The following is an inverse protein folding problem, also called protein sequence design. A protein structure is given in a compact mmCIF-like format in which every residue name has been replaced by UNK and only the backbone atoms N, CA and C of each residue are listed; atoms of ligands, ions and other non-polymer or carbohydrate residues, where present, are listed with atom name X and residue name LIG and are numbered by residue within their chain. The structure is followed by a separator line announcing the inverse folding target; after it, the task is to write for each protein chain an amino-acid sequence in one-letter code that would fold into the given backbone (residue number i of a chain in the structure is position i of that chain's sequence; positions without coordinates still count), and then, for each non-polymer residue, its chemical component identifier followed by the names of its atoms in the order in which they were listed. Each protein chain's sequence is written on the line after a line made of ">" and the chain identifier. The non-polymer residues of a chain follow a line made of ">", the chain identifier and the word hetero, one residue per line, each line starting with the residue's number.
data_IF_279225592504
#
_entry.id   IF_279225592504
#
_cell.length_a   1.000
_cell.length_b   1.000
_cell.length_c   1.000
_cell.angle_alpha   90.00
_cell.angle_beta   90.00
_cell.angle_gamma   90.00
#
_symmetry.space_group_name_H-M   'P 1'
#
loop_
_entity.id
_entity.type
_entity.pdbx_description
1 polymer ?
#
# COMPACT_ATOMS: atom_id res chain seq x y z
N UNK A 1 4.95 -30.37 -13.52
CA UNK A 1 4.25 -29.58 -12.20
C UNK A 1 5.49 -29.05 -11.07
N UNK A 2 6.43 -28.19 -10.99
CA UNK A 2 7.05 -27.30 -9.68
C UNK A 2 6.26 -27.07 -8.95
N UNK A 3 6.73 -27.41 -7.51
CA UNK A 3 5.79 -26.59 -6.37
C UNK A 3 5.26 -24.97 -6.75
N UNK A 4 4.03 -24.74 -6.22
CA UNK A 4 3.53 -23.64 -6.31
C UNK A 4 4.29 -22.71 -5.64
N UNK A 5 4.38 -21.09 -5.56
CA UNK A 5 5.13 -20.57 -5.27
C UNK A 5 4.49 -20.42 -3.59
N UNK A 6 5.13 -20.23 -2.43
CA UNK A 6 4.13 -20.14 -1.04
C UNK A 6 3.89 -18.60 -1.06
N UNK A 7 2.41 -19.00 -0.14
CA UNK A 7 1.93 -17.12 -0.31
C UNK A 7 1.32 -16.97 0.89
N UNK A 8 2.16 -16.73 2.11
CA UNK A 8 1.97 -16.68 3.69
C UNK A 8 1.70 -15.44 3.81
N UNK A 9 0.85 -15.09 4.59
CA UNK A 9 -0.11 -13.92 5.69
C UNK A 9 -0.33 -14.07 6.94
N UNK A 10 0.48 -13.45 7.67
CA UNK A 10 0.23 -13.43 9.24
C UNK A 10 -0.27 -11.78 9.40
N UNK A 11 -1.61 -11.97 9.82
CA UNK A 11 -2.52 -10.54 10.80
C UNK A 11 -2.82 -9.93 9.30
N UNK A 12 -3.05 -10.73 7.86
CA UNK A 12 -3.68 -10.47 7.04
C UNK A 12 -3.88 -11.71 6.22
N UNK A 13 -5.57 -11.55 6.06
CA UNK A 13 -6.46 -12.70 4.79
C UNK A 13 -5.47 -12.92 3.95
N UNK A 14 -5.58 -13.99 3.81
CA UNK A 14 -4.89 -14.84 2.43
C UNK A 14 -5.57 -14.52 1.46
N UNK A 15 -6.73 -15.14 1.26
CA UNK A 15 -7.54 -14.35 -0.03
C UNK A 15 -7.70 -13.08 -0.72
N UNK A 16 -7.00 -12.33 0.66
CA UNK A 16 -6.87 -10.51 0.51
C UNK A 16 -5.43 -10.64 0.04
N UNK A 17 -4.37 -10.55 0.24
CA UNK A 17 -3.07 -11.59 -0.22
C UNK A 17 -3.20 -11.61 -1.66
N UNK A 18 -3.90 -12.79 -2.26
CA UNK A 18 -4.07 -13.85 -3.08
C UNK A 18 -4.44 -12.21 -4.01
N UNK A 19 -5.98 -11.87 -4.07
CA UNK A 19 -6.34 -10.52 -4.52
C UNK A 19 -5.82 -9.18 -5.13
N UNK A 20 -4.54 -8.81 -3.95
CA UNK A 20 -3.87 -7.85 -4.47
C UNK A 20 -2.76 -7.80 -5.30
N UNK A 21 -2.34 -9.26 -4.90
CA UNK A 21 -0.86 -9.93 -6.33
C UNK A 21 -1.65 -9.95 -7.23
N UNK A 22 -2.73 -10.46 -7.22
CA UNK A 22 -3.59 -10.69 -8.60
C UNK A 22 -3.62 -8.85 -9.29
N UNK A 23 -4.57 -8.17 -8.63
CA UNK A 23 -4.43 -6.46 -9.27
C UNK A 23 -3.06 -6.17 -9.37
N UNK A 24 -2.00 -6.34 -8.54
CA UNK A 24 -0.53 -5.95 -8.86
C UNK A 24 0.19 -6.06 -9.91
N UNK A 25 -0.13 -7.79 -10.51
CA UNK A 25 0.08 -7.71 -12.06
C UNK A 25 -0.42 -7.27 -12.95
N UNK A 26 -1.87 -7.62 -12.91
CA UNK A 26 -2.50 -6.91 -13.65
C UNK A 26 -2.40 -5.45 -14.03
N UNK A 27 -2.36 -4.55 -12.88
CA UNK A 27 -2.73 -2.90 -13.62
C UNK A 27 -1.55 -2.38 -12.78
N UNK A 28 -0.05 -3.09 -12.54
CA UNK A 28 1.10 -2.42 -12.38
C UNK A 28 1.90 -3.25 -13.19
N UNK A 29 1.75 -4.43 -13.62
CA UNK A 29 2.60 -5.21 -14.19
C UNK A 29 3.46 -5.56 -14.01
N UNK A 30 3.78 -5.69 -12.39
CA UNK A 30 5.07 -6.35 -11.43
C UNK A 30 4.11 -7.86 -11.08
N UNK A 31 4.64 -8.39 -11.58
CA UNK A 31 4.64 -9.80 -11.60
C UNK A 31 5.43 -10.74 -10.31
N UNK A 32 4.32 -11.21 -9.36
CA UNK A 32 5.45 -12.28 -8.20
C UNK A 32 4.69 -13.55 -8.63
N UNK A 33 4.52 -14.18 -9.63
CA UNK A 33 3.53 -15.27 -10.12
C UNK A 33 4.72 -16.56 -9.39
N UNK A 34 6.31 -16.11 -10.03
CA UNK A 34 7.81 -17.05 -9.33
C UNK A 34 7.54 -16.88 -8.40
N UNK A 35 7.40 -16.05 -7.12
CA UNK A 35 8.20 -15.71 -6.10
C UNK A 35 7.36 -16.11 -4.99
N UNK A 36 8.17 -16.39 -4.00
CA UNK A 36 7.50 -16.98 -2.73
C UNK A 36 7.02 -15.26 -2.28
N UNK A 37 5.82 -15.23 -2.13
CA UNK A 37 5.10 -13.85 -0.84
C UNK A 37 5.10 -14.29 0.92
N UNK A 38 5.75 -13.55 1.44
CA UNK A 38 5.60 -13.30 3.00
C UNK A 38 5.23 -12.11 3.70
N UNK A 39 4.11 -12.04 4.29
CA UNK A 39 3.28 -10.21 4.53
C UNK A 39 3.07 -10.87 6.43
N UNK A 40 3.75 -9.97 6.49
CA UNK A 40 3.28 -10.01 8.49
C UNK A 40 3.03 -8.80 8.92
N UNK A 41 1.78 -8.37 9.34
CA UNK A 41 1.33 -7.24 9.97
C UNK A 41 1.76 -6.98 11.48
N UNK A 42 3.26 -6.66 11.70
CA UNK A 42 4.18 -6.52 12.98
C UNK A 42 3.11 -6.22 14.33
N UNK A 43 3.72 -6.61 15.41
CA UNK A 43 2.80 -6.06 17.06
C UNK A 43 1.96 -7.23 16.88
N UNK A 44 2.00 -8.48 16.64
CA UNK A 44 0.90 -9.09 16.79
C UNK A 44 -0.92 -8.81 15.98
N UNK A 45 -0.73 -7.40 15.39
CA UNK A 45 -2.19 -7.25 14.68
C UNK A 45 -2.86 -7.92 14.10
N UNK A 46 -4.02 -7.47 13.82
CA UNK A 46 -4.47 -8.06 12.25
C UNK A 46 -5.33 -7.62 11.82
N UNK A 47 -5.42 -6.93 10.25
CA UNK A 47 -5.69 -6.09 9.77
C UNK A 47 -7.09 -6.52 8.88
N UNK A 48 -8.28 -5.99 9.37
CA UNK A 48 -9.21 -6.37 8.34
C UNK A 48 -9.75 -5.05 7.85
N UNK A 49 -8.90 -3.89 8.32
CA UNK A 49 -9.36 -2.42 7.18
C UNK A 49 -9.26 -2.39 5.60
N UNK A 50 -10.06 -2.29 5.09
CA UNK A 50 -9.83 -2.67 3.28
C UNK A 50 -8.59 -1.42 3.02
N UNK A 51 -8.33 -0.22 3.87
CA UNK A 51 -7.31 1.24 3.77
C UNK A 51 -6.13 0.29 3.94
N UNK A 52 -5.80 -0.75 4.03
CA UNK A 52 -4.66 -0.70 4.07
C UNK A 52 -3.73 -1.49 3.11
N UNK A 53 -5.06 -2.02 2.00
CA UNK A 53 -4.59 -2.71 0.76
C UNK A 53 -3.19 -1.81 -0.12
N UNK A 54 -3.50 -0.76 -0.15
CA UNK A 54 -2.42 0.00 -0.70
C UNK A 54 -0.95 -0.04 -0.06
N UNK A 55 -0.63 -0.03 1.00
CA UNK A 55 0.35 -0.13 2.15
C UNK A 55 0.93 -1.51 1.74
N UNK A 56 0.12 -2.52 1.46
CA UNK A 56 0.63 -3.71 1.30
C UNK A 56 0.94 -4.06 0.21
N UNK A 57 0.53 -3.76 -0.93
CA UNK A 57 1.27 -3.67 -2.10
C UNK A 57 2.43 -2.69 -2.38
N UNK A 58 2.63 -1.82 -1.72
CA UNK A 58 3.80 -0.92 -1.78
C UNK A 58 4.52 -1.29 -1.02
N UNK A 59 4.53 -2.14 0.16
CA UNK A 59 5.48 -3.14 0.52
C UNK A 59 5.67 -4.07 0.47
N UNK A 60 5.43 -4.75 -0.65
CA UNK A 60 5.30 -5.81 -1.65
C UNK A 60 6.14 -5.48 -2.63
N UNK A 61 6.10 -4.28 -3.39
CA UNK A 61 6.77 -3.73 -4.43
C UNK A 61 7.84 -3.54 -3.57
N UNK A 62 8.16 -3.04 -2.76
CA UNK A 62 9.45 -2.63 -1.81
C UNK A 62 10.48 -3.66 -1.43
N UNK A 63 9.88 -4.90 -1.51
CA UNK A 63 10.72 -5.80 -1.00
C UNK A 63 10.76 -6.81 -2.40
N UNK A 64 10.29 -6.76 -3.18
CA UNK A 64 10.88 -7.29 -4.45
C UNK A 64 11.85 -6.64 -5.30
N UNK A 65 11.68 -5.22 -5.34
CA UNK A 65 12.54 -4.09 -5.78
C UNK A 65 13.85 -4.18 -4.83
N UNK A 66 14.02 -4.73 -3.88
CA UNK A 66 15.10 -4.49 -3.06
C UNK A 66 15.48 -2.75 -2.10
N UNK A 67 14.49 -2.09 -2.39
CA UNK A 67 14.43 -0.93 -1.88
C UNK A 67 13.71 -0.28 -0.96
N UNK A 68 13.87 0.15 0.18
CA UNK A 68 13.09 0.40 1.23
C UNK A 68 12.34 1.70 0.77
N UNK A 69 11.53 1.95 1.36
CA UNK A 69 10.25 3.04 1.38
C UNK A 69 11.03 4.21 2.02
N UNK A 70 10.88 5.32 2.03
CA UNK A 70 11.33 6.61 2.52
C UNK A 70 11.25 6.16 4.45
N UNK A 71 11.89 6.96 5.08
CA UNK A 71 11.78 7.07 6.49
C UNK A 71 10.39 7.95 6.80
N UNK A 72 9.98 7.84 7.33
CA UNK A 72 8.58 9.05 7.86
C UNK A 72 7.05 8.36 6.72
N UNK A 73 7.45 7.33 5.83
CA UNK A 73 6.24 7.17 4.91
C UNK A 73 4.99 6.51 5.67
N UNK A 74 3.93 6.45 5.19
CA UNK A 74 2.76 6.13 5.09
C UNK A 74 1.94 5.84 4.17
N UNK A 75 0.77 4.86 3.98
CA UNK A 75 -0.08 5.04 2.68
C UNK A 75 -1.02 4.33 3.34
N UNK A 76 -2.54 4.35 2.84
CA UNK A 76 -3.61 3.85 2.98
C UNK A 76 -4.42 3.94 1.59
N UNK A 77 -5.73 2.87 1.57
CA UNK A 77 -6.23 3.51 0.57
C UNK A 77 -6.83 1.77 0.03
N UNK A 78 -8.00 1.74 -0.35
CA UNK A 78 -8.55 0.16 -0.28
C UNK A 78 -8.43 0.15 -1.84
N UNK A 79 -7.81 -1.23 -2.11
CA UNK A 79 -7.66 -1.72 -3.43
C UNK A 79 -9.05 -2.22 -4.14
N UNK A 80 -9.33 -1.68 -5.16
CA UNK A 80 -10.63 -2.23 -6.25
C UNK A 80 -9.59 -3.20 -7.23
N UNK A 81 -10.55 -4.64 -7.40
CA UNK A 81 -9.84 -5.17 -8.62
C UNK A 81 -10.07 -4.65 -10.31
N UNK A 82 -10.36 -3.70 -10.33
CA UNK A 82 -10.02 -2.56 -11.87
C UNK A 82 -8.57 -1.62 -11.44
N UNK A 83 -8.22 -2.13 -10.35
CA UNK A 83 -6.49 -1.01 -9.77
C UNK A 83 -6.82 -0.18 -9.39
N UNK A 84 -8.23 0.04 -9.14
CA UNK A 84 -8.68 2.16 -8.59
C UNK A 84 -8.09 1.77 -6.88
N UNK A 85 -7.89 3.39 -6.63
CA UNK A 85 -7.57 3.43 -5.21
C UNK A 85 -8.63 4.48 -4.67
N UNK A 86 -9.41 3.60 -3.77
CA UNK A 86 -10.63 3.70 -2.94
C UNK A 86 -10.02 5.08 -1.80
N UNK A 87 -11.11 5.92 -1.10
CA UNK A 87 -11.38 6.41 0.03
C UNK A 87 -11.20 4.92 0.98
N UNK A 88 -10.38 5.57 1.80
CA UNK A 88 -10.63 4.56 3.49
C UNK A 88 -11.35 5.95 4.44
N UNK A 89 -12.06 5.45 5.40
CA UNK A 89 -12.90 6.29 6.55
C UNK A 89 -11.54 6.94 7.38
N UNK A 90 -12.17 8.33 7.33
CA UNK A 90 -11.75 8.88 8.22
C UNK A 90 -10.14 9.71 7.79
N UNK A 91 -10.24 9.75 6.58
CA UNK A 91 -8.28 9.96 5.76
C UNK A 91 -8.09 11.31 6.17
N UNK A 92 -8.92 12.15 6.64
CA UNK A 92 -8.40 13.28 7.07
C UNK A 92 -7.87 13.34 8.47
N UNK A 93 -8.75 12.47 9.25
CA UNK A 93 -8.34 12.51 10.73
C UNK A 93 -6.58 11.53 10.68
N UNK A 94 -6.77 10.65 9.78
CA UNK A 94 -5.47 9.85 9.88
C UNK A 94 -4.27 10.78 8.85
N UNK A 95 -4.76 11.54 8.07
CA UNK A 95 -3.32 12.70 7.91
C UNK A 95 -3.19 13.26 8.54
N UNK A 96 -3.91 14.19 9.63
CA UNK A 96 -3.28 15.05 11.08
C UNK A 96 -3.09 14.02 11.84
N UNK A 97 -3.37 12.95 12.43
CA UNK A 97 -2.85 12.16 13.16
C UNK A 97 -1.74 11.67 12.89
N UNK A 98 -1.05 11.20 11.72
CA UNK A 98 0.21 10.92 11.15
C UNK A 98 1.06 12.36 11.10
N UNK A 99 0.95 13.52 10.96
CA UNK A 99 1.82 14.52 10.56
C UNK A 99 2.12 14.88 11.94
N UNK A 100 1.59 14.45 13.29
CA UNK A 100 1.85 14.66 14.67
C UNK A 100 2.40 14.17 15.11
N UNK A 101 2.72 12.76 14.63
CA UNK A 101 2.96 11.50 14.76
C UNK A 101 4.75 11.70 14.13
N UNK A 102 5.07 12.65 13.28
CA UNK A 102 6.38 12.77 12.56
C UNK A 102 6.15 11.96 12.01
N UNK A 103 5.19 11.99 10.64
CA UNK A 103 5.27 11.26 9.62
C UNK A 103 5.58 12.16 8.30
N UNK A 104 6.49 12.59 7.72
CA UNK A 104 6.45 13.70 6.85
C UNK A 104 6.10 13.19 4.53
N UNK A 105 6.17 12.11 4.97
CA UNK A 105 5.57 11.54 3.94
C UNK A 105 3.86 10.69 3.67
N UNK A 106 2.98 11.18 2.89
CA UNK A 106 1.94 10.17 2.27
C UNK A 106 1.71 9.59 1.05
N UNK A 107 1.01 8.63 0.60
CA UNK A 107 0.64 7.94 -0.47
C UNK A 107 -0.82 7.62 -0.17
N UNK A 108 -2.05 8.41 -0.48
CA UNK A 108 -3.62 8.06 -0.31
C UNK A 108 -4.57 8.32 -1.35
N UNK A 109 -5.67 8.03 -1.29
CA UNK A 109 -6.74 8.30 -1.94
C UNK A 109 -6.69 9.60 -2.63
N UNK A 110 -7.01 9.76 -3.47
CA UNK A 110 -7.47 11.34 -4.23
C UNK A 110 -8.21 11.60 -3.28
N UNK A 111 -9.50 11.20 -3.32
CA UNK A 111 -10.59 11.51 -2.46
C UNK A 111 -10.49 11.25 -1.11
N UNK A 112 -9.39 11.10 -0.41
CA UNK A 112 -8.83 11.16 0.80
C UNK A 112 -7.87 12.84 1.02
N UNK A 113 -7.51 13.39 -0.04
CA UNK A 113 -6.88 14.37 -0.17
C UNK A 113 -6.89 15.57 0.68
N UNK A 114 -6.26 16.35 1.62
CA UNK A 114 -7.05 17.19 2.22
C UNK A 114 -7.23 18.55 1.17
N UNK A 115 -7.65 19.72 1.36
CA UNK A 115 -8.13 20.64 0.55
C UNK A 115 -6.29 21.62 0.94
N UNK A 116 -6.22 21.98 2.08
CA UNK A 116 -5.37 22.72 2.49
C UNK A 116 -4.47 21.21 3.06
N UNK A 117 -2.92 22.07 2.49
CA UNK A 117 -1.43 21.33 3.12
C UNK A 117 -1.49 21.18 4.52
N UNK A 118 -0.98 20.14 5.13
CA UNK A 118 -1.09 19.47 5.98
C UNK A 118 0.58 19.64 6.56
N UNK A 119 1.13 21.27 7.50
CA UNK A 119 2.23 21.03 7.68
C UNK A 119 3.11 19.87 7.92
N UNK A 120 4.61 20.02 7.13
CA UNK A 120 5.34 19.10 7.84
C UNK A 120 4.99 17.25 6.79
N UNK A 121 3.67 17.13 6.07
CA UNK A 121 3.45 16.36 5.44
C UNK A 121 3.38 16.29 4.22
N UNK A 122 3.89 16.10 3.32
CA UNK A 122 4.00 15.65 2.17
C UNK A 122 3.03 14.67 1.52
N UNK A 123 1.88 14.98 0.75
CA UNK A 123 0.97 14.27 0.29
C UNK A 123 0.33 13.79 -1.19
N UNK A 124 1.15 12.14 -1.49
CA UNK A 124 0.55 12.24 -2.64
C UNK A 124 -0.45 11.70 -3.32
N UNK A 125 -1.36 12.12 -3.48
CA UNK A 125 -2.66 11.95 -4.40
C UNK A 125 -2.61 10.56 -5.08
N UNK A 126 -3.45 9.39 -5.05
CA UNK A 126 -3.81 8.78 -6.30
C UNK A 126 -4.98 8.28 -6.74
N UNK A 127 -5.93 7.66 -7.47
CA UNK A 127 -6.29 7.35 -8.24
C UNK A 127 -6.67 5.70 -8.94
N UNK A 128 -5.27 5.55 -9.01
CA UNK A 128 -4.40 4.19 -9.69
C UNK A 128 -3.21 3.66 -9.00
N UNK A 129 -3.20 2.58 -8.78
CA UNK A 129 -2.35 1.27 -8.46
C UNK A 129 -0.90 1.63 -8.60
N UNK A 130 -1.23 1.56 -10.55
CA UNK A 130 0.00 1.92 -11.28
C UNK A 130 0.70 3.36 -10.90
N UNK A 131 0.44 4.86 -10.79
CA UNK A 131 0.17 5.93 -10.24
C UNK A 131 1.50 5.70 -9.16
N UNK A 132 0.75 5.12 -7.78
CA UNK A 132 1.08 4.62 -6.58
C UNK A 132 2.70 4.01 -6.64
N UNK A 133 2.75 3.20 -7.66
CA UNK A 133 4.12 2.43 -8.07
C UNK A 133 5.09 3.25 -8.55
N UNK A 134 4.59 4.09 -9.69
CA UNK A 134 5.42 5.46 -10.33
C UNK A 134 6.15 6.36 -9.21
N UNK A 135 4.91 6.31 -8.50
CA UNK A 135 5.85 7.72 -7.36
C UNK A 135 6.64 6.98 -6.42
N UNK A 136 6.40 5.83 -5.77
CA UNK A 136 7.48 4.81 -5.37
C UNK A 136 8.98 4.71 -5.95
N UNK A 137 8.82 4.60 -6.80
CA UNK A 137 9.98 4.23 -7.63
C UNK A 137 10.63 5.48 -8.20
N UNK A 138 9.98 6.71 -8.11
CA UNK A 138 10.78 8.05 -7.59
C UNK A 138 11.50 8.41 -6.33
N UNK A 139 10.45 7.82 -5.28
CA UNK A 139 10.82 7.98 -4.16
C UNK A 139 12.65 7.16 -3.64
N UNK A 140 13.25 6.59 -4.41
CA UNK A 140 14.30 5.42 -3.79
C UNK A 140 15.33 5.45 -4.36
#
# INVERSE_FOLDING_TARGET
>A
GGPSPRRLSVGLDKDRLAMLLAVLHRHAGIACMDQDVFVNAVGGVRISEPAADLAVLLAIHSSLRGKPLPRGFFAFGEIGLAGEVRPGPRGQERLKEAAKLGFSMAIVPKANAPKKAIEGLTIHAVDRVEHAMEIVRGLA
#
